data_IF_603325834866
#
_entry.id   IF_603325834866
#
_cell.length_a   1.000
_cell.length_b   1.000
_cell.length_c   1.000
_cell.angle_alpha   90.00
_cell.angle_beta   90.00
_cell.angle_gamma   90.00
#
_symmetry.space_group_name_H-M   'P 1'
#
loop_
_entity.id
_entity.type
_entity.pdbx_description
1 polymer ?
#
# COMPACT_ATOMS: atom_id res chain seq x y z
N UNK A 1 -7.93 -14.63 -12.03
CA UNK A 1 -6.93 -14.07 -11.59
C UNK A 1 -5.98 -14.95 -11.15
N UNK A 2 -4.97 -14.89 -11.42
CA UNK A 2 -3.90 -16.02 -10.87
C UNK A 2 -3.22 -16.01 -9.96
N UNK A 3 -3.70 -15.41 -8.84
CA UNK A 3 -3.14 -15.68 -7.20
C UNK A 3 -4.05 -14.64 -6.45
N UNK A 4 -4.36 -14.79 -5.25
CA UNK A 4 -4.98 -14.16 -4.54
C UNK A 4 -3.98 -13.52 -3.75
N UNK A 5 -4.50 -11.99 -3.13
CA UNK A 5 -3.81 -11.31 -2.53
C UNK A 5 -3.70 -12.32 -0.95
N UNK A 6 -2.53 -11.78 -0.68
CA UNK A 6 -2.10 -11.82 1.24
C UNK A 6 -3.57 -11.11 1.95
N UNK A 7 -3.01 -12.26 3.07
CA UNK A 7 -4.13 -11.99 4.41
C UNK A 7 -3.58 -10.03 5.06
N UNK A 8 -3.16 -9.61 4.01
CA UNK A 8 -2.37 -8.29 4.78
C UNK A 8 -2.93 -7.12 3.82
N UNK A 9 -2.85 -5.64 3.98
CA UNK A 9 -3.01 -4.86 2.60
C UNK A 9 -2.57 -3.71 3.22
N UNK A 10 -1.73 -2.74 2.59
CA UNK A 10 -0.88 -1.34 2.99
C UNK A 10 -1.78 -0.68 3.28
N UNK A 11 -1.59 -0.02 4.47
CA UNK A 11 -2.90 1.69 4.86
C UNK A 11 -1.56 2.85 5.38
N UNK A 12 -2.09 3.65 4.30
CA UNK A 12 -1.06 4.54 4.38
C UNK A 12 -1.69 5.80 5.42
N UNK A 13 -0.79 6.52 5.94
CA UNK A 13 -0.83 7.36 6.80
C UNK A 13 -0.71 8.94 5.64
N UNK A 14 -2.34 9.35 5.93
CA UNK A 14 -1.92 10.73 5.34
C UNK A 14 -1.52 11.98 5.54
N UNK A 15 -1.42 12.19 7.11
CA UNK A 15 -0.63 12.90 8.29
C UNK A 15 0.39 12.55 7.92
N UNK A 16 1.60 11.59 7.80
CA UNK A 16 2.99 11.59 7.59
C UNK A 16 3.07 11.50 6.53
N UNK A 17 2.59 11.35 5.33
CA UNK A 17 2.74 11.05 4.41
C UNK A 17 3.48 12.62 3.33
N UNK A 18 4.32 12.39 2.92
CA UNK A 18 4.82 13.74 2.34
C UNK A 18 4.68 13.98 0.84
N UNK A 19 4.19 12.52 0.63
CA UNK A 19 4.21 12.46 -1.26
C UNK A 19 5.05 12.38 -1.80
N UNK A 20 6.73 11.86 -1.04
CA UNK A 20 8.05 11.30 -1.92
C UNK A 20 7.98 10.26 -3.47
N UNK A 21 6.89 9.56 -3.40
CA UNK A 21 6.26 9.00 -4.54
C UNK A 21 7.30 7.74 -4.51
N UNK A 22 8.35 7.56 -3.89
CA UNK A 22 9.33 6.27 -3.95
C UNK A 22 8.36 4.65 -3.62
N UNK A 23 7.66 4.60 -2.69
CA UNK A 23 6.44 3.53 -2.57
C UNK A 23 5.33 3.04 -3.90
N UNK A 24 5.40 4.23 -5.08
CA UNK A 24 4.70 4.22 -6.46
C UNK A 24 6.08 3.08 -7.32
N UNK A 25 7.20 3.42 -7.66
CA UNK A 25 8.67 3.03 -7.80
C UNK A 25 8.66 1.86 -7.07
N UNK A 26 8.36 1.48 -6.16
CA UNK A 26 8.22 0.10 -5.42
C UNK A 26 7.77 -1.12 -5.55
N UNK A 27 6.31 -0.60 -6.25
CA UNK A 27 4.93 -1.56 -6.14
C UNK A 27 5.40 -2.14 -7.62
N UNK A 28 5.78 -3.23 -7.55
CA UNK A 28 5.64 -4.15 -8.84
C UNK A 28 4.63 -4.56 -9.10
N UNK A 29 3.18 -4.38 -8.27
CA UNK A 29 2.16 -4.86 -8.46
C UNK A 29 1.08 -3.31 -9.33
N UNK A 30 1.59 -2.31 -8.98
CA UNK A 30 1.07 -0.72 -9.29
C UNK A 30 0.21 -0.50 -8.87
N UNK A 31 0.02 -0.81 -7.70
CA UNK A 31 -1.54 -0.36 -6.99
C UNK A 31 -1.32 0.87 -6.34
N UNK A 32 -0.07 1.36 -6.49
CA UNK A 32 0.23 2.95 -5.76
C UNK A 32 -0.07 3.96 -6.83
N UNK A 33 -0.74 5.49 -6.41
CA UNK A 33 -0.92 6.45 -7.19
C UNK A 33 -0.80 7.46 -6.35
N UNK A 34 -0.84 8.70 -6.96
CA UNK A 34 -0.59 9.85 -6.17
C UNK A 34 -2.45 10.81 -6.35
N UNK A 35 -2.96 11.24 -5.27
CA UNK A 35 -3.67 11.81 -4.90
C UNK A 35 -3.30 13.12 -4.35
N UNK A 36 -4.29 14.38 -4.72
CA UNK A 36 -4.00 15.28 -3.73
C UNK A 36 -5.15 14.98 -2.57
N UNK A 37 -4.11 15.99 -1.42
CA UNK A 37 -4.99 16.01 -0.39
C UNK A 37 -4.88 17.21 1.03
N UNK A 38 -5.47 18.35 0.97
CA UNK A 38 -5.08 19.44 1.90
C UNK A 38 -4.47 19.86 0.89
N UNK A 39 -2.87 20.38 0.64
CA UNK A 39 -1.93 21.33 0.84
C UNK A 39 -0.55 20.43 0.15
N UNK A 40 -0.87 19.26 0.18
CA UNK A 40 -0.35 18.61 -0.73
C UNK A 40 -0.24 17.33 -0.88
N UNK A 41 0.25 16.47 -2.20
CA UNK A 41 -0.53 15.30 -2.43
C UNK A 41 0.31 13.87 -1.36
N UNK A 42 -0.37 12.98 -1.92
CA UNK A 42 -0.02 11.78 -0.91
C UNK A 42 -0.32 10.47 -1.79
N UNK A 43 -0.03 9.19 -1.15
CA UNK A 43 -0.13 8.29 -1.97
C UNK A 43 -1.14 7.59 -1.86
N UNK A 44 -2.12 7.12 -2.78
CA UNK A 44 -3.21 6.64 -2.92
C UNK A 44 -3.33 4.74 -3.25
N UNK A 45 -4.06 4.15 -2.18
CA UNK A 45 -3.65 2.37 -2.64
C UNK A 45 -4.87 2.09 -3.34
N UNK A 46 -5.23 1.31 -4.44
CA UNK A 46 -5.85 0.81 -4.78
C UNK A 46 -6.04 -0.64 -4.18
N UNK A 47 -7.17 -1.14 -4.06
CA UNK A 47 -7.05 -2.47 -2.54
C UNK A 47 -6.86 -3.65 -3.46
N UNK A 48 -7.14 -3.22 -4.71
CA UNK A 48 -7.93 -4.69 -5.53
C UNK A 48 -7.00 -4.95 -6.74
N UNK A 49 -5.41 -4.16 -6.24
CA UNK A 49 -4.28 -4.49 -7.01
C UNK A 49 -3.62 -4.76 -5.88
N UNK A 50 -3.60 -4.14 -4.96
CA UNK A 50 -2.37 -4.81 -3.43
C UNK A 50 -2.64 -6.04 -3.37
N UNK A 51 -0.90 -6.71 -3.06
CA UNK A 51 -1.15 -7.77 -2.71
C UNK A 51 -0.82 -8.17 -1.34
N UNK A 52 -0.23 -7.07 -0.94
CA UNK A 52 0.09 -6.96 0.68
C UNK A 52 1.45 -7.75 0.60
N UNK A 53 2.43 -7.36 -0.16
CA UNK A 53 3.71 -7.73 0.37
C UNK A 53 4.52 -6.87 0.98
N UNK A 54 4.33 -6.10 1.38
CA UNK A 54 4.78 -4.72 2.09
C UNK A 54 6.12 -3.81 1.91
N UNK A 55 6.59 -4.21 0.43
CA UNK A 55 7.28 -3.44 -0.26
C UNK A 55 7.71 -2.00 -0.40
N UNK A 56 6.18 -1.22 -0.13
CA UNK A 56 5.85 0.12 0.06
C UNK A 56 6.21 0.67 1.48
N UNK A 57 5.92 -0.23 2.78
CA UNK A 57 6.14 0.00 3.66
C UNK A 57 7.34 -0.05 4.32
N UNK A 58 8.80 -0.86 3.67
CA UNK A 58 9.87 -1.15 3.77
C UNK A 58 10.20 0.50 2.96
N UNK A 59 10.23 0.76 1.67
CA UNK A 59 9.96 1.64 1.36
C UNK A 59 9.98 3.22 1.73
N UNK A 60 9.25 3.05 2.33
CA UNK A 60 8.86 4.83 3.01
C UNK A 60 9.32 5.13 4.14
N UNK A 61 10.21 6.27 3.44
CA UNK A 61 11.58 6.75 4.51
C UNK A 61 10.34 7.39 5.96
N UNK A 62 9.24 8.09 5.58
CA UNK A 62 8.19 8.84 7.38
C UNK A 62 7.87 7.52 7.59
N UNK A 63 7.87 6.28 7.41
CA UNK A 63 7.22 5.30 7.88
C UNK A 63 5.57 5.59 8.08
N UNK A 64 5.01 6.21 6.79
CA UNK A 64 3.91 6.53 6.68
C UNK A 64 3.07 5.47 5.96
N UNK A 65 3.54 4.05 5.62
CA UNK A 65 2.59 3.00 5.27
C UNK A 65 2.75 2.11 6.35
N UNK A 66 1.88 1.34 6.75
CA UNK A 66 1.94 -0.37 7.34
C UNK A 66 1.14 -1.09 6.49
N UNK A 67 1.72 -2.57 6.95
CA UNK A 67 0.37 -3.56 7.05
C UNK A 67 -0.28 -4.21 7.83
N UNK A 68 -1.36 -3.70 7.74
CA UNK A 68 -2.83 -4.19 8.43
C UNK A 68 -3.78 -5.53 7.71
N UNK A 69 -4.14 -6.29 8.56
CA UNK A 69 -4.75 -7.51 8.22
C UNK A 69 -5.98 -7.14 7.85
N UNK A 70 -6.57 -7.70 6.47
CA UNK A 70 -8.09 -7.54 5.95
C UNK A 70 -8.55 -8.66 5.88
N UNK A 71 -7.88 -9.99 5.89
CA UNK A 71 -8.58 -10.97 5.75
C UNK A 71 -8.38 -12.20 6.97
N UNK A 72 -9.42 -13.49 7.37
CA UNK A 72 -9.07 -13.67 8.53
C UNK A 72 -7.77 -15.02 8.34
N UNK A 73 -7.39 -15.13 8.99
CA UNK A 73 -6.03 -16.30 9.75
C UNK A 73 -6.22 -17.88 8.81
N UNK A 74 -7.58 -18.53 8.42
CA UNK A 74 -8.04 -18.97 7.89
C UNK A 74 -8.20 -18.96 5.93
N UNK A 75 -7.74 -17.69 5.94
CA UNK A 75 -7.91 -17.93 4.17
C UNK A 75 -6.15 -18.01 3.70
N UNK A 76 -6.54 -19.05 2.56
CA UNK A 76 -5.47 -19.38 2.27
C UNK A 76 -5.40 -19.23 0.95
N UNK A 77 -4.34 -17.55 0.47
CA UNK A 77 -4.26 -17.16 -1.14
C UNK A 77 -4.22 -18.76 -1.77
N UNK A 78 -5.30 -18.50 -3.04
CA UNK A 78 -5.32 -19.50 -3.69
C UNK A 78 -4.68 -19.48 -4.92
#
# INVERSE_FOLDING_TARGET
KLADPSRFQSKIDLEKCNGCGLCIEECVFQALSMMPYKTKEVADLDPDKCMGCGLCALACPEQAISLIQVREKEFIPA
#
